data_IF_243325640364
#
_entry.id   IF_243325640364
#
_cell.length_a   1.000
_cell.length_b   1.000
_cell.length_c   1.000
_cell.angle_alpha   90.00
_cell.angle_beta   90.00
_cell.angle_gamma   90.00
#
_symmetry.space_group_name_H-M   'P 1'
#
loop_
_entity.id
_entity.type
_entity.pdbx_description
1 polymer ?
#
# COMPACT_ATOMS: atom_id res chain seq x y z
N UNK A 1 -13.83 -2.85 18.96
CA UNK A 1 -13.48 -1.46 18.43
C UNK A 1 -13.01 -1.46 16.79
N UNK A 2 -13.78 -0.57 15.73
CA UNK A 2 -13.18 -1.06 14.45
C UNK A 2 -11.86 -0.33 13.97
N UNK A 3 -11.21 -1.21 13.86
CA UNK A 3 -9.71 -1.78 13.40
C UNK A 3 -9.82 -0.31 12.71
N UNK A 4 -9.10 0.85 13.06
CA UNK A 4 -8.77 1.24 11.77
C UNK A 4 -7.49 1.35 11.11
N UNK A 5 -7.51 0.57 9.95
CA UNK A 5 -6.39 -0.12 9.00
C UNK A 5 -6.00 1.39 8.44
N UNK A 6 -4.38 1.40 9.07
CA UNK A 6 -3.74 2.59 8.71
C UNK A 6 -3.90 2.93 6.97
N UNK A 7 -3.86 3.86 6.35
CA UNK A 7 -3.42 4.57 5.17
C UNK A 7 -2.41 5.10 4.71
N UNK A 8 -1.46 4.80 3.86
CA UNK A 8 0.07 4.88 3.61
C UNK A 8 -0.06 5.39 2.32
N UNK A 9 0.47 6.22 1.62
CA UNK A 9 0.53 7.08 0.77
C UNK A 9 2.34 6.90 0.10
N UNK A 10 2.60 5.79 -0.46
CA UNK A 10 4.13 5.68 -0.85
C UNK A 10 4.45 6.52 -1.81
N UNK A 11 5.47 7.21 -1.64
CA UNK A 11 5.97 8.35 -2.69
C UNK A 11 6.93 7.54 -3.27
N UNK A 12 7.90 6.90 -2.92
CA UNK A 12 8.61 5.85 -3.86
C UNK A 12 8.43 4.38 -3.71
N UNK A 13 9.18 3.29 -3.81
CA UNK A 13 9.51 2.03 -3.74
C UNK A 13 10.34 2.15 -2.45
N UNK A 14 11.06 2.76 -1.69
CA UNK A 14 11.66 2.57 -0.66
C UNK A 14 10.93 3.31 0.46
N UNK A 15 10.50 3.75 0.16
CA UNK A 15 9.10 4.39 0.92
C UNK A 15 8.13 3.03 1.58
N UNK A 16 7.70 2.52 0.49
CA UNK A 16 7.07 1.34 0.84
C UNK A 16 7.90 0.41 2.07
N UNK A 17 8.75 -0.34 1.31
CA UNK A 17 9.57 -1.12 2.12
C UNK A 17 9.72 -1.03 3.04
N UNK A 18 10.43 0.58 3.52
CA UNK A 18 10.49 0.89 4.85
C UNK A 18 9.51 1.11 6.23
N UNK A 19 8.34 1.52 5.38
CA UNK A 19 7.23 0.90 6.32
C UNK A 19 6.80 -0.55 6.58
N UNK A 20 6.94 -1.36 5.50
CA UNK A 20 7.03 -2.81 5.99
C UNK A 20 7.83 -3.08 7.09
N UNK A 21 8.93 -2.98 6.82
CA UNK A 21 10.28 -2.95 7.60
C UNK A 21 9.82 -3.02 9.03
N UNK A 22 9.28 -1.77 9.42
CA UNK A 22 8.87 -1.20 10.72
C UNK A 22 7.41 -1.42 11.71
N UNK A 23 6.68 -1.67 10.16
CA UNK A 23 5.26 -2.34 10.79
C UNK A 23 4.76 -3.47 10.55
N UNK A 24 5.44 -4.13 9.61
CA UNK A 24 5.01 -5.39 9.49
C UNK A 24 4.67 -6.43 10.16
N UNK A 25 5.37 -6.11 11.36
CA UNK A 25 5.72 -7.07 12.44
C UNK A 25 3.71 -6.64 13.24
N UNK A 26 4.05 -5.44 13.67
CA UNK A 26 2.61 -4.85 14.35
C UNK A 26 1.85 -4.41 13.80
N UNK A 27 1.70 -4.44 12.83
CA UNK A 27 0.59 -4.25 12.07
C UNK A 27 -0.24 -5.15 11.17
N UNK A 28 -1.49 -5.90 11.02
CA UNK A 28 -2.54 -6.93 10.29
C UNK A 28 -2.39 -6.42 8.87
N UNK A 29 -3.02 -5.15 8.49
CA UNK A 29 -3.36 -4.93 7.30
C UNK A 29 -3.17 -3.47 7.17
N UNK A 30 -3.13 -2.49 5.68
CA UNK A 30 -2.79 -1.40 5.60
C UNK A 30 -3.09 -0.73 4.39
N UNK A 31 -4.18 0.15 3.70
CA UNK A 31 -4.31 0.35 2.54
C UNK A 31 -3.48 1.29 2.02
N UNK A 32 -2.60 1.09 1.15
CA UNK A 32 -1.57 1.81 0.19
C UNK A 32 -2.27 2.51 -0.91
N UNK A 33 -2.18 3.84 -1.09
CA UNK A 33 -2.80 4.62 -1.94
C UNK A 33 -2.11 4.85 -3.28
N UNK A 34 -2.22 4.73 -4.22
CA UNK A 34 -1.86 4.49 -5.38
C UNK A 34 -2.54 5.80 -6.54
N UNK A 35 -1.32 7.05 -7.15
CA UNK A 35 -2.10 8.07 -7.79
C UNK A 35 -1.89 7.69 -8.97
N UNK A 36 -2.81 8.17 -9.64
CA UNK A 36 -2.28 7.58 -11.42
C UNK A 36 -1.44 8.83 -12.14
N UNK A 37 -1.48 8.59 -12.99
CA UNK A 37 -0.12 9.35 -13.97
C UNK A 37 -0.89 10.84 -14.06
N UNK A 38 -1.98 10.60 -13.84
CA UNK A 38 -2.72 12.71 -14.30
C UNK A 38 -2.81 13.19 -13.33
N UNK A 39 -2.41 12.51 -11.88
CA UNK A 39 -1.93 13.36 -10.46
C UNK A 39 -1.35 14.50 -10.67
N UNK A 40 0.41 13.61 -11.26
CA UNK A 40 1.50 14.59 -11.43
C UNK A 40 2.17 14.16 -9.89
N UNK A 41 1.81 13.83 -9.27
CA UNK A 41 2.44 13.00 -7.60
C UNK A 41 3.01 11.69 -8.22
N UNK A 42 4.13 11.61 -7.29
CA UNK A 42 5.19 10.66 -6.99
C UNK A 42 4.50 9.57 -6.21
N UNK A 43 4.21 8.17 -7.17
CA UNK A 43 3.41 7.05 -6.22
C UNK A 43 4.14 6.00 -6.89
N UNK A 44 4.52 4.91 -6.81
CA UNK A 44 5.15 3.50 -6.63
C UNK A 44 3.66 2.85 -8.01
N UNK A 45 4.40 1.58 -8.74
CA UNK A 45 3.06 0.65 -9.47
C UNK A 45 2.76 -0.05 -8.36
N UNK A 46 1.54 -0.56 -8.96
CA UNK A 46 0.58 -1.77 -7.92
C UNK A 46 1.62 -2.92 -8.07
N UNK A 47 2.35 -3.03 -8.91
CA UNK A 47 3.28 -3.95 -9.33
C UNK A 47 4.48 -4.77 -8.17
N UNK A 48 4.67 -3.11 -8.57
CA UNK A 48 6.29 -2.97 -7.30
C UNK A 48 5.58 -3.07 -6.04
N UNK A 49 4.35 -2.61 -5.79
CA UNK A 49 4.10 -3.11 -4.42
C UNK A 49 3.86 -4.38 -4.07
N UNK A 50 3.15 -4.80 -4.80
CA UNK A 50 2.84 -6.48 -4.44
C UNK A 50 4.12 -7.18 -4.40
N UNK A 51 4.99 -7.09 -5.37
CA UNK A 51 6.69 -7.82 -5.17
C UNK A 51 7.19 -7.45 -4.22
N UNK A 52 7.61 -5.76 -3.21
CA UNK A 52 7.56 -5.98 -2.20
C UNK A 52 6.98 -6.40 -0.98
N UNK A 53 5.58 -6.11 -1.40
CA UNK A 53 4.95 -6.91 0.10
C UNK A 53 4.96 -8.71 0.22
N UNK A 54 5.17 -9.12 -0.67
CA UNK A 54 5.48 -10.75 -0.65
C UNK A 54 6.70 -10.96 -0.24
N UNK A 55 8.15 -9.84 -0.53
CA UNK A 55 9.03 -10.43 0.50
C UNK A 55 8.51 -9.81 1.88
N UNK A 56 7.96 -9.71 2.16
CA UNK A 56 7.67 -9.85 3.99
C UNK A 56 6.57 -10.33 4.02
N UNK A 57 6.14 -11.05 3.67
CA UNK A 57 5.21 -12.36 3.92
C UNK A 57 3.81 -11.90 3.48
N UNK A 58 3.61 -10.29 3.04
CA UNK A 58 1.85 -9.89 2.58
C UNK A 58 1.47 -10.24 1.47
N UNK A 59 0.21 -9.60 0.90
CA UNK A 59 -0.81 -10.41 0.11
C UNK A 59 -1.34 -9.48 0.03
N UNK A 60 -1.83 -8.42 -1.47
CA UNK A 60 -2.68 -7.41 -1.67
C UNK A 60 -4.39 -8.58 -1.74
N UNK A 61 -5.30 -8.04 -1.28
CA UNK A 61 -6.87 -8.55 -1.49
C UNK A 61 -7.58 -7.56 -2.16
N UNK A 62 -7.97 -6.26 -1.65
CA UNK A 62 -9.25 -5.39 -2.50
C UNK A 62 -8.33 -4.12 -2.93
N UNK A 63 -8.52 -4.27 -4.08
CA UNK A 63 -8.52 -2.77 -4.60
C UNK A 63 -10.07 -1.99 -4.84
N UNK A 64 -9.56 -0.47 -4.36
CA UNK A 64 -10.92 0.32 -4.24
C UNK A 64 -10.17 1.50 -5.11
N UNK A 65 -11.53 2.20 -5.59
CA UNK A 65 -11.08 2.76 -6.52
C UNK A 65 -11.81 4.26 -5.30
N UNK A 66 -11.19 5.36 -5.24
CA UNK A 66 -11.69 6.13 -4.59
C UNK A 66 -11.90 7.68 -5.22
N UNK A 67 -10.89 7.83 -6.18
CA UNK A 67 -11.05 9.38 -7.24
C UNK A 67 -11.19 8.48 -8.27
N UNK A 68 -11.06 9.51 -9.13
CA UNK A 68 -10.40 9.32 -10.76
C UNK A 68 -9.01 9.28 -10.81
N UNK A 69 -8.19 9.73 -9.66
CA UNK A 69 -7.23 10.24 -9.95
C UNK A 69 -6.15 9.38 -8.60
N UNK A 70 -7.07 8.51 -8.17
CA UNK A 70 -6.69 7.51 -6.93
C UNK A 70 -7.01 6.17 -6.58
N UNK A 71 -6.33 4.99 -6.27
CA UNK A 71 -7.09 4.01 -6.01
C UNK A 71 -6.60 3.45 -4.31
N UNK A 72 -7.01 2.86 -3.87
CA UNK A 72 -6.41 2.09 -2.85
C UNK A 72 -6.34 0.74 -2.78
N UNK A 73 -5.02 0.13 -2.47
CA UNK A 73 -5.30 -1.37 -2.44
C UNK A 73 -4.89 -1.77 -0.92
N UNK A 74 -5.71 -2.47 -0.41
CA UNK A 74 -5.44 -3.19 0.65
C UNK A 74 -4.39 -4.26 0.88
N UNK A 75 -3.44 -4.38 1.31
CA UNK A 75 -2.60 -5.50 1.92
C UNK A 75 -2.39 -5.74 3.12
N UNK A 76 -2.68 -7.13 3.71
CA UNK A 76 -2.37 -7.67 4.74
C UNK A 76 -1.24 -8.64 4.87
N UNK A 77 -1.30 -9.33 6.02
CA UNK A 77 -0.59 -10.62 6.40
C UNK A 77 -1.17 -11.81 5.32
N UNK A 78 -0.13 -12.96 4.50
CA UNK A 78 -0.89 -14.38 4.64
C UNK A 78 -1.30 -14.39 5.84
#
# INVERSE_FOLDING_TARGET
MPDTIPVFYPESLAAWRKWLEKNHASTQSVWVVFHTKQSGKKTITWSEAVDVALCFGWIDSKKIKIDHDTAHQFFSKR
#
